data_IF_497748675409
#
_entry.id   IF_497748675409
#
_cell.length_a   1.000
_cell.length_b   1.000
_cell.length_c   1.000
_cell.angle_alpha   90.00
_cell.angle_beta   90.00
_cell.angle_gamma   90.00
#
_symmetry.space_group_name_H-M   'P 1'
#
loop_
_entity.id
_entity.type
_entity.pdbx_description
1 polymer ?
#
# COMPACT_ATOMS: atom_id res chain seq x y z
N UNK A 1 -26.45 18.09 -6.69
CA UNK A 1 -25.76 19.07 -7.94
C UNK A 1 -24.53 18.90 -7.65
N UNK A 2 -23.88 18.12 -8.70
CA UNK A 2 -21.84 17.98 -8.58
C UNK A 2 -22.03 18.68 -9.67
N UNK A 3 -21.48 20.37 -9.30
CA UNK A 3 -20.23 21.15 -9.97
C UNK A 3 -19.38 19.95 -9.72
N UNK A 4 -18.69 20.23 -10.96
CA UNK A 4 -17.15 19.21 -11.01
C UNK A 4 -16.08 20.44 -10.19
N UNK A 5 -16.16 18.96 -9.09
CA UNK A 5 -15.05 19.35 -7.80
C UNK A 5 -13.54 19.57 -8.60
N UNK A 6 -13.28 20.09 -8.35
CA UNK A 6 -11.82 20.42 -8.63
C UNK A 6 -10.71 19.56 -7.99
N UNK A 7 -9.91 18.63 -8.92
CA UNK A 7 -9.46 17.56 -8.50
C UNK A 7 -8.27 18.22 -7.35
N UNK A 8 -8.67 19.10 -7.04
CA UNK A 8 -7.34 19.44 -6.12
C UNK A 8 -7.13 19.79 -5.17
N UNK A 9 -8.35 20.06 -5.00
CA UNK A 9 -8.97 20.36 -3.65
C UNK A 9 -9.14 19.09 -2.79
N UNK A 10 -9.48 17.77 -3.37
CA UNK A 10 -9.31 16.53 -2.46
C UNK A 10 -7.79 15.89 -1.96
N UNK A 11 -6.33 17.07 -2.47
CA UNK A 11 -5.14 16.25 -2.00
C UNK A 11 -4.89 16.37 -0.34
N UNK A 12 -5.57 17.11 0.20
CA UNK A 12 -5.78 17.02 1.66
C UNK A 12 -6.51 15.83 2.11
N UNK A 13 -7.11 15.10 1.80
CA UNK A 13 -8.31 13.96 2.05
C UNK A 13 -7.76 12.75 1.71
N UNK A 14 -6.92 12.95 0.44
CA UNK A 14 -6.45 11.63 0.00
C UNK A 14 -4.97 11.41 0.69
N UNK A 15 -3.77 12.25 1.10
CA UNK A 15 -3.06 12.46 2.01
C UNK A 15 -3.23 12.01 3.12
N UNK A 16 -4.21 12.28 4.09
CA UNK A 16 -4.90 11.74 5.04
C UNK A 16 -5.50 10.39 5.08
N UNK A 17 -5.91 9.86 3.87
CA UNK A 17 -6.78 8.78 4.10
C UNK A 17 -8.42 8.64 3.78
N UNK A 18 -8.80 10.18 3.73
CA UNK A 18 -10.08 10.38 4.24
C UNK A 18 -11.12 10.33 3.30
N UNK A 19 -10.87 10.02 1.83
CA UNK A 19 -11.67 9.96 1.08
C UNK A 19 -12.23 8.46 1.00
N UNK A 20 -13.67 8.39 0.20
CA UNK A 20 -14.63 6.98 -0.13
C UNK A 20 -13.81 6.45 -1.25
N UNK A 21 -13.48 4.84 -1.14
CA UNK A 21 -12.62 4.37 -1.89
C UNK A 21 -12.93 4.93 -3.64
N UNK A 22 -14.06 5.27 -3.46
CA UNK A 22 -14.24 5.48 -5.30
C UNK A 22 -13.87 7.04 -5.42
N UNK A 23 -13.60 8.12 -4.26
CA UNK A 23 -13.06 9.19 -4.79
C UNK A 23 -11.55 8.91 -5.04
N UNK A 24 -11.01 8.24 -3.77
CA UNK A 24 -9.17 7.82 -3.80
C UNK A 24 -9.02 6.97 -5.25
N UNK A 25 -9.79 6.31 -5.71
CA UNK A 25 -9.47 5.63 -6.74
C UNK A 25 -9.56 6.45 -7.88
N UNK A 26 -10.27 7.51 -7.73
CA UNK A 26 -10.46 9.19 -8.90
C UNK A 26 -9.21 9.52 -9.20
N UNK A 27 -8.84 10.18 -7.69
CA UNK A 27 -7.69 10.95 -7.35
C UNK A 27 -6.32 10.03 -7.40
N UNK A 28 -6.33 9.09 -7.11
CA UNK A 28 -5.07 8.57 -7.85
C UNK A 28 -4.40 8.56 -9.18
N UNK A 29 -6.44 8.22 -10.00
CA UNK A 29 -5.87 8.45 -11.09
C UNK A 29 -5.14 9.95 -12.02
N UNK A 30 -5.70 10.90 -11.06
CA UNK A 30 -5.38 12.15 -11.61
C UNK A 30 -4.10 11.69 -10.73
N UNK A 31 -3.42 11.88 -10.28
CA UNK A 31 -1.89 12.01 -9.48
C UNK A 31 -1.41 11.29 -9.85
N UNK A 32 -1.18 10.20 -11.18
CA UNK A 32 -0.35 9.69 -12.34
C UNK A 32 0.12 10.84 -13.52
N UNK A 33 -0.93 12.07 -13.24
CA UNK A 33 -0.55 12.97 -14.44
C UNK A 33 -0.53 14.36 -14.34
N UNK A 34 -0.79 14.63 -12.55
CA UNK A 34 -0.46 15.64 -11.94
C UNK A 34 1.12 16.46 -11.05
N UNK A 35 1.98 16.28 -11.50
CA UNK A 35 3.10 16.79 -10.93
C UNK A 35 2.87 17.61 -9.60
N UNK A 36 2.16 18.74 -9.97
CA UNK A 36 1.45 19.85 -8.60
C UNK A 36 0.97 18.53 -7.21
N UNK A 37 -0.20 18.19 -7.94
CA UNK A 37 -1.03 17.41 -6.52
C UNK A 37 0.50 15.97 -6.54
N UNK A 38 1.31 15.04 -7.25
CA UNK A 38 2.28 14.48 -6.74
C UNK A 38 3.18 15.34 -5.42
N UNK A 39 3.84 16.54 -5.83
CA UNK A 39 4.28 16.93 -4.77
C UNK A 39 3.85 17.25 -3.71
N UNK A 40 2.67 18.22 -3.43
CA UNK A 40 1.98 18.01 -2.64
C UNK A 40 1.07 17.14 -1.62
N UNK A 41 1.24 15.99 -2.21
CA UNK A 41 0.95 14.63 -1.48
C UNK A 41 2.30 13.93 -0.81
N UNK A 42 3.37 14.39 -1.30
CA UNK A 42 4.44 13.81 -0.54
C UNK A 42 5.00 14.78 0.51
N UNK A 43 4.18 16.35 0.08
CA UNK A 43 4.80 17.05 1.50
C UNK A 43 3.52 17.14 2.90
N UNK A 44 2.38 16.72 2.39
CA UNK A 44 1.44 16.62 2.95
C UNK A 44 1.51 15.14 3.92
N UNK A 45 1.94 14.24 3.37
CA UNK A 45 2.26 12.96 4.16
C UNK A 45 3.54 13.12 5.39
N UNK A 46 4.63 13.89 4.71
CA UNK A 46 6.01 13.89 5.60
C UNK A 46 4.86 14.69 7.13
N UNK A 47 4.22 15.81 6.31
CA UNK A 47 3.67 16.45 7.57
C UNK A 47 2.58 15.26 8.78
N UNK A 48 2.27 14.59 8.02
CA UNK A 48 1.13 13.87 8.69
C UNK A 48 1.90 12.73 9.42
N UNK A 49 3.20 11.98 9.19
CA UNK A 49 4.40 11.74 9.53
C UNK A 49 4.17 11.95 10.80
N UNK A 50 4.74 13.57 11.26
CA UNK A 50 4.89 14.16 12.35
C UNK A 50 3.76 14.17 13.54
N UNK A 51 2.62 14.34 13.11
CA UNK A 51 1.77 14.08 13.71
C UNK A 51 1.28 12.64 14.27
N UNK A 52 1.86 11.39 13.54
CA UNK A 52 1.10 10.45 13.75
C UNK A 52 2.00 10.05 15.28
N UNK A 53 3.40 10.53 14.33
CA UNK A 53 4.64 10.41 15.94
C UNK A 53 3.97 10.99 17.64
N UNK A 54 3.78 12.22 16.98
CA UNK A 54 3.12 13.27 18.11
C UNK A 54 1.92 12.38 18.92
N UNK A 55 1.07 11.56 18.13
CA UNK A 55 0.27 10.61 18.79
C UNK A 55 0.12 9.19 18.95
N UNK A 56 1.47 8.74 18.88
CA UNK A 56 1.59 7.65 18.76
C UNK A 56 1.82 6.74 19.92
N UNK A 57 1.25 5.82 20.60
CA UNK A 57 0.85 4.97 22.00
C UNK A 57 1.73 3.69 21.26
N UNK A 58 2.29 3.09 22.84
CA UNK A 58 3.19 2.18 23.25
C UNK A 58 2.36 0.93 22.99
N UNK A 59 2.55 0.14 22.18
CA UNK A 59 1.53 -1.40 21.88
C UNK A 59 2.22 -1.68 23.21
N UNK A 60 1.33 -3.07 23.07
CA UNK A 60 1.59 -4.09 24.62
C UNK A 60 2.68 -5.40 23.74
N UNK A 61 3.60 -5.29 24.79
CA UNK A 61 4.62 -5.73 24.30
C UNK A 61 4.69 -7.39 23.57
N UNK A 62 3.39 -8.08 24.15
CA UNK A 62 3.19 -9.43 23.61
C UNK A 62 2.40 -9.11 21.72
N UNK A 63 2.45 -7.88 21.61
CA UNK A 63 1.55 -7.36 20.48
C UNK A 63 2.26 -8.20 19.03
N UNK A 64 3.79 -7.70 19.30
CA UNK A 64 4.76 -7.94 18.18
C UNK A 64 4.77 -9.39 18.11
N UNK A 65 5.17 -10.15 18.80
CA UNK A 65 5.14 -12.00 18.64
C UNK A 65 3.71 -12.55 18.02
N UNK A 66 2.43 -11.85 18.99
CA UNK A 66 1.35 -12.25 18.20
C UNK A 66 1.38 -12.11 16.79
N UNK A 67 1.45 -11.28 16.35
CA UNK A 67 1.76 -10.62 14.83
C UNK A 67 2.63 -10.83 13.72
N UNK A 68 4.01 -11.35 14.63
CA UNK A 68 4.71 -12.46 13.82
C UNK A 68 4.04 -13.69 13.85
N UNK A 69 3.92 -14.32 15.15
CA UNK A 69 3.03 -15.76 15.17
C UNK A 69 2.15 -16.17 14.13
N UNK A 70 1.11 -15.25 13.84
CA UNK A 70 0.08 -15.04 12.88
C UNK A 70 0.63 -15.17 10.96
N UNK A 71 1.51 -14.18 10.90
CA UNK A 71 1.88 -13.93 10.02
C UNK A 71 3.08 -15.35 9.32
N UNK A 72 3.41 -16.07 9.91
CA UNK A 72 3.93 -17.14 9.52
C UNK A 72 3.18 -18.29 9.50
N UNK A 73 1.50 -18.19 10.29
CA UNK A 73 0.97 -19.38 9.55
C UNK A 73 0.19 -18.85 8.55
N UNK A 74 0.06 -17.48 8.34
CA UNK A 74 -0.90 -17.07 7.31
C UNK A 74 -0.34 -17.14 5.79
N UNK A 75 -1.32 -18.16 4.81
CA UNK A 75 -1.16 -17.90 3.50
C UNK A 75 -1.21 -16.18 2.96
N UNK A 76 0.12 -16.03 2.35
CA UNK A 76 0.52 -15.05 1.68
C UNK A 76 -0.17 -15.11 0.14
N UNK A 77 -0.91 -13.77 0.03
CA UNK A 77 -1.54 -13.97 -1.43
C UNK A 77 -0.54 -14.19 -2.78
N UNK A 78 0.78 -13.65 -2.64
CA UNK A 78 1.73 -13.73 -3.57
C UNK A 78 2.27 -15.17 -3.29
N UNK A 79 1.92 -16.22 -2.65
CA UNK A 79 2.65 -17.52 -2.57
C UNK A 79 1.60 -18.53 -3.87
N UNK A 80 0.41 -17.83 -3.21
CA UNK A 80 -1.15 -18.09 -4.29
C UNK A 80 -0.26 -18.25 -5.91
N UNK A 81 -0.18 -16.71 -6.03
CA UNK A 81 0.39 -16.19 -7.59
C UNK A 81 1.73 -17.25 -7.89
N UNK A 82 2.72 -17.45 -6.74
CA UNK A 82 4.03 -18.37 -7.02
C UNK A 82 3.46 -19.65 -7.21
N UNK A 83 3.25 -20.14 -8.77
CA UNK A 83 2.77 -21.27 -9.33
C UNK A 83 3.85 -21.86 -8.85
N UNK A 84 3.61 -23.41 -8.83
CA UNK A 84 4.83 -24.12 -8.37
C UNK A 84 5.64 -24.14 -9.21
N UNK A 85 6.60 -23.66 -9.39
CA UNK A 85 8.03 -23.63 -9.95
C UNK A 85 8.70 -25.13 -10.27
N UNK A 86 7.85 -25.22 -11.92
CA UNK A 86 7.95 -27.09 -12.18
C UNK A 86 9.72 -27.18 -11.93
N UNK A 87 10.00 -27.47 -11.19
CA UNK A 87 11.63 -28.29 -11.06
C UNK A 87 11.46 -29.21 -12.45
N UNK A 88 11.40 -28.76 -13.65
CA UNK A 88 11.79 -29.65 -14.35
C UNK A 88 13.42 -29.53 -14.42
N UNK A 89 13.65 -30.09 -13.78
CA UNK A 89 15.33 -30.08 -13.71
C UNK A 89 16.07 -31.08 -15.49
N UNK A 90 16.64 -30.64 -15.92
CA UNK A 90 17.06 -31.23 -17.01
C UNK A 90 17.24 -32.47 -16.75
N UNK A 91 16.80 -33.57 -17.31
CA UNK A 91 17.16 -35.10 -18.13
C UNK A 91 18.11 -34.79 -18.54
N UNK A 92 19.24 -35.24 -18.17
CA UNK A 92 20.93 -35.35 -18.81
C UNK A 92 20.49 -37.18 -18.84
N UNK A 93 20.08 -37.25 -20.02
CA UNK A 93 20.49 -38.99 -20.88
C UNK A 93 21.77 -38.40 -21.01
N UNK A 94 22.71 -39.47 -20.03
CA UNK A 94 23.63 -39.89 -20.30
C UNK A 94 23.46 -41.00 -21.73
N UNK A 95 24.03 -40.99 -22.63
CA UNK A 95 24.63 -42.46 -23.51
C UNK A 95 25.84 -42.41 -23.33
N UNK A 96 25.79 -43.02 -23.11
CA UNK A 96 27.01 -44.19 -23.44
C UNK A 96 28.00 -44.74 -24.11
#
# INVERSE_FOLDING_TARGET
MSDTEDPHEAVGAYALHALPPEEAAAFATHLAGCDACTREVADLEATVACLAEAEAVTPPDALRRRVLERIATTTQEQLLRREPSRREGPRLDLEV
#
